data_IF_615137627053
#
_entry.id   IF_615137627053
#
_cell.length_a   1.000
_cell.length_b   1.000
_cell.length_c   1.000
_cell.angle_alpha   90.00
_cell.angle_beta   90.00
_cell.angle_gamma   90.00
#
_symmetry.space_group_name_H-M   'P 1'
#
loop_
_entity.id
_entity.type
_entity.pdbx_description
1 polymer ?
#
# COMPACT_ATOMS: atom_id res chain seq x y z
N UNK A 1 -4.22 11.13 1.18
CA UNK A 1 -3.21 10.44 1.33
C UNK A 1 -2.39 10.16 2.48
N UNK A 2 -2.53 11.57 3.60
CA UNK A 2 -2.09 11.28 5.02
C UNK A 2 -3.15 10.33 5.60
N UNK A 3 -4.17 10.39 5.08
CA UNK A 3 -4.57 8.66 5.99
C UNK A 3 -3.78 6.91 5.44
N UNK A 4 -3.61 7.39 4.50
CA UNK A 4 -2.93 5.99 3.93
C UNK A 4 -1.64 5.68 4.57
N UNK A 5 -0.95 6.80 4.50
CA UNK A 5 0.67 7.08 5.36
C UNK A 5 0.48 6.23 6.81
N UNK A 6 -0.43 7.59 7.83
CA UNK A 6 -0.41 7.19 9.20
C UNK A 6 -0.77 5.97 9.14
N UNK A 7 -1.64 5.39 8.62
CA UNK A 7 -2.14 3.64 8.83
C UNK A 7 -1.08 2.44 8.41
N UNK A 8 -0.26 3.09 7.69
CA UNK A 8 0.99 1.97 7.37
C UNK A 8 1.90 2.45 8.14
N UNK A 9 2.38 3.47 8.65
CA UNK A 9 3.54 3.49 9.64
C UNK A 9 3.07 3.35 11.08
N UNK A 10 1.46 2.90 11.33
CA UNK A 10 1.14 2.48 12.70
C UNK A 10 0.85 0.75 12.34
N UNK A 11 1.19 0.13 11.08
CA UNK A 11 1.35 -1.03 10.71
C UNK A 11 2.36 -1.71 11.25
N UNK A 12 3.17 -0.91 10.80
CA UNK A 12 4.67 -1.02 10.44
C UNK A 12 5.34 -1.20 12.02
N UNK A 13 4.91 -0.20 12.74
CA UNK A 13 5.48 -0.05 14.20
C UNK A 13 4.84 -1.80 14.83
N UNK A 14 3.86 -2.43 14.54
CA UNK A 14 3.25 -3.80 15.07
C UNK A 14 4.32 -5.14 14.70
N UNK A 15 4.76 -4.82 13.79
CA UNK A 15 5.80 -5.71 13.29
C UNK A 15 5.59 -5.93 11.42
N UNK A 16 5.93 -6.91 10.94
CA UNK A 16 5.82 -7.94 9.87
C UNK A 16 3.76 -7.68 9.42
N UNK A 17 3.77 -7.20 8.12
CA UNK A 17 2.40 -6.96 7.97
C UNK A 17 1.91 -7.20 6.59
N UNK A 18 0.72 -7.46 5.90
CA UNK A 18 0.38 -7.82 4.83
C UNK A 18 -1.22 -7.16 4.57
N UNK A 19 -1.30 -6.36 4.13
CA UNK A 19 -2.57 -5.20 4.05
C UNK A 19 -2.97 -5.28 2.67
N UNK A 20 -4.23 -5.21 2.30
CA UNK A 20 -5.17 -5.06 1.04
C UNK A 20 -5.71 -3.60 0.98
N UNK A 21 -5.45 -2.17 0.04
CA UNK A 21 -5.61 -1.05 -0.11
C UNK A 21 -7.19 -1.26 -1.18
N UNK A 22 -8.55 -0.90 -0.96
CA UNK A 22 -9.02 -0.73 -1.85
C UNK A 22 -8.84 0.15 -2.26
N UNK A 23 -8.73 0.70 -3.66
CA UNK A 23 -8.62 2.16 -4.28
C UNK A 23 -9.87 1.52 -5.84
N UNK A 24 -10.50 0.74 -5.58
CA UNK A 24 -11.33 0.67 -6.72
C UNK A 24 -10.38 0.50 -8.13
N UNK A 25 -11.19 0.69 -9.35
CA UNK A 25 -10.71 0.72 -10.54
C UNK A 25 -10.12 2.26 -11.02
N UNK A 26 -9.45 3.12 -9.56
CA UNK A 26 -9.04 4.39 -10.23
C UNK A 26 -7.94 4.91 -10.30
N UNK A 27 -7.24 4.84 -11.23
CA UNK A 27 -5.89 4.73 -11.58
C UNK A 27 -5.39 6.28 -11.19
N UNK A 28 -5.95 7.44 -11.22
CA UNK A 28 -5.41 8.21 -10.90
C UNK A 28 -5.38 8.33 -9.00
N UNK A 29 -6.45 7.67 -8.67
CA UNK A 29 -6.02 7.47 -6.82
C UNK A 29 -4.55 5.97 -6.72
N UNK A 30 -4.57 5.34 -7.47
CA UNK A 30 -3.34 4.79 -7.78
C UNK A 30 -2.17 4.78 -7.75
N UNK A 31 -2.46 5.91 -9.01
CA UNK A 31 -1.11 6.69 -9.85
C UNK A 31 -0.46 7.14 -7.95
N UNK A 32 -1.39 8.22 -7.28
CA UNK A 32 -1.18 8.82 -6.28
C UNK A 32 -0.48 8.41 -4.98
N UNK A 33 -1.12 7.04 -5.08
CA UNK A 33 -0.51 6.31 -3.70
C UNK A 33 0.77 5.20 -4.21
N UNK A 34 0.70 5.52 -5.26
CA UNK A 34 2.43 4.44 -5.62
C UNK A 34 3.51 5.91 -5.52
N UNK A 35 3.29 6.97 -5.93
CA UNK A 35 4.40 7.86 -5.88
C UNK A 35 4.61 8.74 -4.75
N UNK A 36 3.02 8.99 -3.64
CA UNK A 36 3.07 9.81 -2.90
C UNK A 36 3.22 8.58 -1.36
N UNK A 37 3.35 7.21 -1.14
CA UNK A 37 3.15 6.59 -0.54
C UNK A 37 4.30 5.24 -0.10
N UNK A 38 3.52 4.44 -1.76
CA UNK A 38 4.55 3.24 -1.61
C UNK A 38 5.88 3.13 -2.02
N UNK A 39 6.37 4.20 -3.29
CA UNK A 39 7.80 3.97 -3.88
C UNK A 39 8.22 4.67 -3.05
N UNK A 40 8.55 5.69 -1.96
CA UNK A 40 8.99 6.51 -1.50
C UNK A 40 9.31 5.28 0.22
N UNK A 41 8.52 4.52 0.23
CA UNK A 41 8.41 3.65 1.43
C UNK A 41 9.27 1.98 1.59
N UNK A 42 9.70 1.59 2.41
CA UNK A 42 10.56 0.28 2.62
C UNK A 42 9.43 -1.16 2.12
N UNK A 43 8.47 -1.08 1.68
CA UNK A 43 6.82 -1.61 1.91
C UNK A 43 7.12 -2.07 0.15
N UNK A 44 7.21 -3.56 0.00
CA UNK A 44 6.82 -4.09 -1.11
C UNK A 44 4.78 -4.29 -1.53
N UNK A 45 5.00 -4.01 -2.60
CA UNK A 45 3.68 -4.07 -3.23
C UNK A 45 3.48 -4.27 -4.65
N UNK A 46 2.35 -4.55 -4.88
CA UNK A 46 1.53 -5.07 -6.13
C UNK A 46 -0.01 -4.81 -6.28
N UNK A 47 -0.66 -4.80 -7.49
CA UNK A 47 -1.49 -5.27 -7.80
C UNK A 47 -2.07 -6.16 -8.36
N UNK A 48 -2.59 -7.26 -7.59
CA UNK A 48 -3.10 -8.96 -7.55
C UNK A 48 -4.42 -9.01 -9.43
N UNK A 49 -3.80 -9.77 -9.83
CA UNK A 49 -4.00 -10.22 -11.24
C UNK A 49 -5.16 -10.36 -11.67
N UNK A 50 -6.17 -11.02 -10.01
CA UNK A 50 -7.65 -10.80 -10.35
C UNK A 50 -8.32 -9.74 -9.71
N UNK A 51 -8.08 -8.94 -9.05
CA UNK A 51 -8.32 -7.65 -8.75
C UNK A 51 -7.66 -6.07 -9.31
N UNK A 52 -8.12 -5.56 -10.04
CA UNK A 52 -7.06 -4.07 -10.41
C UNK A 52 -7.46 -3.03 -9.35
N UNK A 53 -8.78 -3.16 -8.80
CA UNK A 53 -9.05 -2.04 -7.73
C UNK A 53 -7.91 -2.59 -6.61
N UNK A 54 -7.21 -3.57 -6.18
CA UNK A 54 -6.81 -3.84 -5.23
C UNK A 54 -4.98 -3.26 -5.57
N UNK A 55 -4.69 -3.02 -4.25
CA UNK A 55 -2.89 -2.68 -3.76
C UNK A 55 -2.83 -3.87 -2.70
N UNK A 56 -1.72 -4.81 -3.06
CA UNK A 56 -1.30 -5.57 -1.51
C UNK A 56 -0.32 -4.75 -1.39
N UNK A 57 0.01 -4.76 0.03
CA UNK A 57 1.38 -4.16 0.18
C UNK A 57 1.68 -4.76 1.27
N UNK A 58 3.10 -5.23 1.47
CA UNK A 58 4.12 -5.79 2.47
C UNK A 58 5.07 -5.26 3.16
N UNK A 59 5.04 -5.89 4.54
CA UNK A 59 6.26 -5.63 4.97
C UNK A 59 6.92 -6.43 5.73
N UNK A 60 8.42 -6.99 5.29
CA UNK A 60 9.05 -7.99 6.11
C UNK A 60 9.53 -7.61 6.86
N UNK A 61 9.86 -7.90 8.52
CA UNK A 61 11.02 -7.50 9.25
C UNK A 61 12.57 -8.33 9.21
N UNK A 62 13.69 -8.19 8.67
CA UNK A 62 14.69 -9.28 8.36
C UNK A 62 15.68 -9.64 10.13
#
# INVERSE_FOLDING_TARGET
MEAVHEFLRIEKEKGPFSVTLITGNSTVLQDRIFKEVLEPSPFTFFIPSWNLGQIIVEYMEL
#
